data_IF_541144556606
#
_entry.id   IF_541144556606
#
_cell.length_a   1.000
_cell.length_b   1.000
_cell.length_c   1.000
_cell.angle_alpha   90.00
_cell.angle_beta   90.00
_cell.angle_gamma   90.00
#
_symmetry.space_group_name_H-M   'P 1'
#
loop_
_entity.id
_entity.type
_entity.pdbx_description
1 polymer ?
#
# COMPACT_ATOMS: atom_id res chain seq x y z
N UNK A 1 -13.93 7.41 -13.82
CA UNK A 1 -14.22 7.95 -12.30
C UNK A 1 -15.36 7.52 -12.34
N UNK A 2 -16.64 7.40 -13.18
CA UNK A 2 -17.97 7.60 -12.58
C UNK A 2 -18.10 5.80 -12.83
N UNK A 3 -17.43 5.20 -13.26
CA UNK A 3 -17.88 3.57 -13.33
C UNK A 3 -16.87 3.48 -11.76
N UNK A 4 -15.90 4.37 -11.35
CA UNK A 4 -15.35 2.97 -10.18
C UNK A 4 -16.28 3.90 -9.04
N UNK A 5 -17.11 5.45 -9.24
CA UNK A 5 -17.86 5.63 -8.08
C UNK A 5 -19.35 4.32 -7.94
N UNK A 6 -19.57 4.22 -8.99
CA UNK A 6 -20.99 3.56 -9.17
C UNK A 6 -20.80 1.68 -8.77
N UNK A 7 -18.83 1.26 -9.27
CA UNK A 7 -19.12 -0.10 -8.07
C UNK A 7 -18.06 -0.09 -7.38
N UNK A 8 -17.10 0.87 -6.78
CA UNK A 8 -16.13 0.69 -5.91
C UNK A 8 -16.38 1.87 -4.81
N UNK A 9 -16.81 2.31 -4.12
CA UNK A 9 -16.61 3.51 -3.25
C UNK A 9 -15.28 4.11 -2.82
N UNK A 10 -14.66 2.89 -2.37
CA UNK A 10 -12.91 2.60 -1.64
C UNK A 10 -12.01 3.09 -3.09
N UNK A 11 -11.87 2.38 -4.35
CA UNK A 11 -11.15 2.98 -5.33
C UNK A 11 -11.55 4.61 -5.93
N UNK A 12 -12.59 4.78 -6.09
CA UNK A 12 -13.28 6.42 -6.21
C UNK A 12 -12.41 7.02 -5.38
N UNK A 13 -12.81 6.78 -4.08
CA UNK A 13 -11.81 7.64 -3.08
C UNK A 13 -10.31 8.00 -2.58
N UNK A 14 -10.09 7.27 -3.40
CA UNK A 14 -8.37 6.94 -3.51
C UNK A 14 -7.66 8.12 -4.64
N UNK A 15 -8.83 7.69 -5.47
CA UNK A 15 -8.44 8.39 -6.72
C UNK A 15 -8.83 9.60 -6.98
N UNK A 16 -10.11 10.06 -6.28
CA UNK A 16 -10.53 11.71 -6.23
C UNK A 16 -9.85 11.85 -5.51
N UNK A 17 -9.33 11.77 -4.41
CA UNK A 17 -8.72 12.69 -3.12
C UNK A 17 -7.28 12.58 -3.50
N UNK A 18 -6.54 11.89 -4.25
CA UNK A 18 -5.24 11.58 -4.58
C UNK A 18 -4.91 12.83 -5.77
N UNK A 19 -5.92 12.28 -6.79
CA UNK A 19 -6.27 13.31 -8.05
C UNK A 19 -6.51 14.63 -7.50
N UNK A 20 -7.49 15.05 -6.23
CA UNK A 20 -7.82 16.53 -6.23
C UNK A 20 -6.88 17.40 -5.61
N UNK A 21 -5.90 16.07 -4.35
CA UNK A 21 -4.63 16.90 -4.28
C UNK A 21 -3.29 17.53 -4.76
N UNK A 22 -3.54 16.75 -6.10
CA UNK A 22 -2.80 17.12 -7.02
C UNK A 22 -1.17 16.29 -7.00
N UNK A 23 -0.74 16.06 -8.01
CA UNK A 23 0.85 15.86 -8.33
C UNK A 23 2.09 16.27 -7.05
N UNK A 24 1.82 17.08 -6.66
CA UNK A 24 2.68 17.95 -5.46
C UNK A 24 2.13 18.66 -4.29
N UNK A 25 2.48 18.44 -3.32
CA UNK A 25 2.42 19.15 -1.90
C UNK A 25 3.26 20.36 -1.30
N UNK A 26 2.91 21.31 -1.28
CA UNK A 26 3.83 22.50 -0.96
C UNK A 26 3.61 22.62 0.47
N UNK A 27 4.36 22.67 1.66
CA UNK A 27 4.26 23.32 2.74
C UNK A 27 5.28 23.65 3.76
N UNK A 28 5.30 24.83 4.25
CA UNK A 28 6.59 25.30 5.21
C UNK A 28 7.96 26.13 4.15
N UNK A 29 7.46 26.35 2.92
CA UNK A 29 8.69 26.70 1.99
C UNK A 29 8.99 25.18 0.97
N UNK A 30 8.47 24.22 1.38
CA UNK A 30 9.29 22.88 1.07
C UNK A 30 8.14 22.26 0.19
N UNK A 31 8.89 21.41 -1.12
CA UNK A 31 7.42 20.86 -2.17
C UNK A 31 7.72 19.44 -2.65
N UNK A 32 6.86 18.53 -2.57
CA UNK A 32 7.23 17.07 -3.09
C UNK A 32 6.63 16.84 -3.49
N UNK A 33 6.90 16.04 -4.91
CA UNK A 33 6.38 15.64 -5.99
C UNK A 33 5.92 13.78 -5.59
N UNK A 34 4.42 13.41 -5.98
CA UNK A 34 4.40 12.43 -6.01
C UNK A 34 4.00 11.65 -6.84
N UNK A 35 4.18 12.10 -8.64
CA UNK A 35 3.54 12.01 -9.88
C UNK A 35 2.68 11.67 -10.09
N UNK A 36 2.18 10.90 -10.98
CA UNK A 36 0.37 11.35 -11.42
C UNK A 36 -0.05 9.51 -11.30
N UNK A 37 0.25 8.81 -10.38
CA UNK A 37 -0.08 7.61 -10.65
C UNK A 37 -1.32 7.19 -11.57
N UNK A 38 -2.82 7.65 -10.93
CA UNK A 38 -4.18 7.10 -11.45
C UNK A 38 -3.60 7.72 -13.03
N UNK A 39 -3.55 8.48 -13.56
CA UNK A 39 -2.77 8.39 -14.87
C UNK A 39 -2.05 7.36 -15.67
N UNK A 40 -0.69 7.18 -14.93
CA UNK A 40 0.38 6.80 -15.11
C UNK A 40 0.15 5.08 -15.74
N UNK A 41 -0.97 4.60 -14.71
CA UNK A 41 -1.50 2.95 -14.53
C UNK A 41 -2.69 2.78 -15.53
N UNK A 42 -3.52 3.75 -15.30
CA UNK A 42 -4.76 3.47 -15.87
C UNK A 42 -4.83 3.64 -17.42
N UNK A 43 -5.39 2.32 -17.69
CA UNK A 43 -5.86 1.99 -19.37
C UNK A 43 -7.19 2.69 -19.87
N UNK A 44 -7.40 3.50 -20.33
CA UNK A 44 -8.52 4.28 -20.60
C UNK A 44 -9.09 3.74 -22.12
N UNK A 45 -8.32 2.99 -22.89
CA UNK A 45 -8.56 2.65 -24.25
C UNK A 45 -10.02 2.48 -24.35
N UNK A 46 -10.32 1.08 -23.54
CA UNK A 46 -11.61 0.54 -23.64
C UNK A 46 -12.14 -0.05 -22.15
N UNK A 47 -12.99 -0.35 -21.96
CA UNK A 47 -13.88 -0.91 -20.73
C UNK A 47 -12.59 -2.85 -20.49
N UNK A 48 -12.05 -3.46 -21.46
CA UNK A 48 -11.54 -4.59 -21.07
C UNK A 48 -9.86 -3.48 -20.40
N UNK A 49 -9.08 -3.31 -21.13
CA UNK A 49 -7.71 -2.25 -20.85
C UNK A 49 -8.48 -1.48 -19.35
N UNK A 50 -9.47 -0.70 -19.22
CA UNK A 50 -9.69 -0.51 -17.64
C UNK A 50 -9.77 -1.39 -16.54
N UNK A 51 -10.51 -2.72 -16.95
CA UNK A 51 -10.79 -3.46 -16.00
C UNK A 51 -9.73 -4.37 -15.65
N UNK A 52 -8.72 -4.55 -16.34
CA UNK A 52 -6.78 -5.08 -16.35
C UNK A 52 -6.25 -4.29 -15.73
N UNK A 53 -6.70 -2.79 -15.54
CA UNK A 53 -5.60 -1.84 -15.23
C UNK A 53 -5.88 -1.55 -13.93
N UNK A 54 -7.16 -1.23 -13.24
CA UNK A 54 -7.70 -0.73 -12.70
C UNK A 54 -7.01 -1.15 -10.98
N UNK A 55 -7.06 -2.57 -10.98
CA UNK A 55 -6.32 -2.70 -9.44
C UNK A 55 -4.67 -2.43 -9.22
N UNK A 56 -3.89 -2.05 -10.13
CA UNK A 56 -2.58 -1.74 -10.28
C UNK A 56 -2.82 -0.37 -10.38
N UNK A 57 -4.00 0.30 -10.92
CA UNK A 57 -4.05 2.16 -10.88
C UNK A 57 -4.20 2.01 -9.60
N UNK A 58 -5.24 1.80 -8.53
CA UNK A 58 -5.80 1.50 -7.04
C UNK A 58 -4.67 1.49 -6.53
N UNK A 59 -3.69 0.40 -6.79
CA UNK A 59 -2.52 0.17 -5.54
C UNK A 59 -1.12 1.07 -5.58
N UNK A 60 -0.45 1.64 -7.08
CA UNK A 60 -0.20 2.85 -6.75
C UNK A 60 -0.71 4.23 -6.59
N UNK A 61 -1.78 4.09 -6.31
CA UNK A 61 -2.27 5.57 -6.39
C UNK A 61 -2.45 5.47 -4.69
N UNK A 62 -2.74 4.05 -3.97
CA UNK A 62 -2.43 4.27 -2.96
C UNK A 62 -1.15 4.59 -1.95
N UNK A 63 -0.30 4.16 -2.43
CA UNK A 63 1.04 4.58 -2.50
C UNK A 63 1.55 6.34 -2.12
N UNK A 64 0.64 6.85 -3.48
CA UNK A 64 1.00 8.14 -3.54
C UNK A 64 0.00 8.84 -2.38
N UNK A 65 -0.74 8.61 -1.94
CA UNK A 65 -1.91 8.97 -1.36
C UNK A 65 -1.40 8.85 0.08
N UNK A 66 -1.08 7.76 0.62
CA UNK A 66 -0.15 7.15 2.25
C UNK A 66 1.18 7.90 1.89
N UNK A 67 1.84 8.42 0.90
CA UNK A 67 2.38 9.51 0.96
C UNK A 67 2.26 11.11 1.16
N UNK A 68 1.26 10.96 0.81
CA UNK A 68 0.90 12.55 0.83
C UNK A 68 -0.45 12.61 2.29
N UNK A 69 -1.00 11.40 2.99
CA UNK A 69 -1.48 12.00 4.18
C UNK A 69 -0.37 12.72 5.22
N UNK A 70 1.15 12.50 5.63
CA UNK A 70 1.51 13.10 6.41
C UNK A 70 1.68 14.94 6.25
N UNK A 71 1.71 15.27 4.97
CA UNK A 71 1.34 16.21 4.43
C UNK A 71 0.29 16.98 4.55
N UNK A 72 -0.92 16.64 4.44
CA UNK A 72 -2.12 16.81 4.96
C UNK A 72 -2.43 17.37 6.08
N UNK A 73 -1.93 16.51 7.03
CA UNK A 73 -1.52 16.59 8.61
C UNK A 73 -1.23 18.00 8.64
N UNK A 74 0.06 18.20 8.88
CA UNK A 74 0.79 19.23 8.45
C UNK A 74 0.35 20.64 8.02
N UNK A 75 -0.48 20.56 7.00
CA UNK A 75 -1.24 21.46 6.47
C UNK A 75 -2.70 21.98 7.27
N UNK A 76 -2.75 21.21 8.40
CA UNK A 76 -3.67 21.47 10.23
C UNK A 76 -2.86 21.81 10.72
N UNK A 77 -1.91 21.75 10.87
CA UNK A 77 -1.12 22.39 12.05
C UNK A 77 -0.26 20.82 12.63
N UNK A 78 0.06 20.11 12.49
CA UNK A 78 0.87 19.07 13.05
C UNK A 78 1.85 18.92 12.45
N UNK A 79 3.32 18.54 13.75
CA UNK A 79 4.61 19.06 13.37
C UNK A 79 4.90 17.79 13.06
N UNK A 80 5.38 17.52 11.72
CA UNK A 80 6.61 16.68 11.13
C UNK A 80 8.13 16.92 11.30
N UNK A 81 9.21 15.99 12.66
CA UNK A 81 10.04 16.08 12.76
C UNK A 81 10.88 15.62 11.34
N UNK A 82 11.36 16.27 11.02
CA UNK A 82 12.63 15.75 9.91
C UNK A 82 13.19 14.52 10.17
N UNK A 83 13.57 14.27 11.61
CA UNK A 83 14.41 13.18 12.18
C UNK A 83 13.79 11.62 11.96
N UNK A 84 12.57 12.09 11.67
CA UNK A 84 11.49 10.82 11.62
C UNK A 84 11.42 10.75 10.44
N UNK A 85 11.25 9.02 10.37
CA UNK A 85 10.54 8.23 9.49
C UNK A 85 8.81 8.73 9.79
N UNK A 86 8.15 8.99 8.64
CA UNK A 86 6.59 9.69 8.59
C UNK A 86 5.90 8.95 7.04
N UNK A 87 4.97 8.00 7.66
CA UNK A 87 4.46 7.45 6.70
C UNK A 87 2.54 7.49 7.00
N UNK A 88 2.14 7.64 5.98
CA UNK A 88 0.77 7.56 6.17
C UNK A 88 -0.11 6.45 5.10
N UNK A 89 -1.32 6.35 5.89
CA UNK A 89 -2.34 4.94 5.57
C UNK A 89 -3.47 5.95 5.57
N UNK A 90 -3.86 5.44 4.38
CA UNK A 90 -5.28 5.68 4.18
C UNK A 90 -6.49 3.78 3.96
N UNK A 91 -7.26 3.97 5.14
CA UNK A 91 -7.99 2.79 5.59
C UNK A 91 -9.64 2.82 4.71
N UNK A 92 -9.64 4.06 4.61
CA UNK A 92 -11.57 4.46 4.50
C UNK A 92 -11.59 5.95 4.58
N UNK A 93 -12.26 6.39 3.75
CA UNK A 93 -12.83 7.75 3.43
C UNK A 93 -13.02 8.55 5.40
N UNK A 94 -13.12 8.23 6.75
CA UNK A 94 -13.38 8.09 7.90
C UNK A 94 -12.25 8.18 8.31
N UNK A 95 -10.77 6.83 8.03
CA UNK A 95 -9.83 6.65 8.72
C UNK A 95 -8.59 6.94 7.80
N UNK A 96 -7.59 7.75 8.29
CA UNK A 96 -6.40 8.31 8.04
C UNK A 96 -5.62 8.83 8.98
N UNK A 97 -4.53 7.99 8.77
CA UNK A 97 -3.30 8.61 9.96
C UNK A 97 -2.32 7.99 9.43
N UNK A 98 -0.91 8.53 10.06
CA UNK A 98 0.01 8.18 9.88
C UNK A 98 0.66 7.86 11.31
N UNK A 99 2.16 7.24 10.55
CA UNK A 99 3.03 6.54 11.58
C UNK A 99 4.19 6.99 11.28
N UNK A 100 4.77 7.18 12.83
CA UNK A 100 6.15 7.90 13.17
C UNK A 100 6.97 7.59 13.60
N UNK A 101 8.59 6.97 13.15
CA UNK A 101 9.33 6.51 13.66
C UNK A 101 10.96 7.39 14.01
N UNK A 102 11.34 7.14 14.64
CA UNK A 102 13.03 7.87 14.76
C UNK A 102 13.52 7.14 13.24
N UNK A 103 14.15 7.62 12.15
CA UNK A 103 15.11 7.30 11.50
C UNK A 103 16.02 5.91 12.10
N UNK A 104 16.37 5.49 11.23
CA UNK A 104 17.12 4.03 11.64
C UNK A 104 16.35 3.17 13.11
N UNK A 105 15.65 3.80 13.56
CA UNK A 105 14.95 2.55 14.36
C UNK A 105 14.47 1.17 14.15
N UNK A 106 14.02 1.37 12.89
CA UNK A 106 13.60 -0.08 12.05
C UNK A 106 14.95 -0.53 11.14
N UNK A 107 14.98 -1.99 11.34
CA UNK A 107 15.75 -2.99 10.36
C UNK A 107 15.56 -2.96 8.94
N UNK A 108 15.93 -3.68 7.94
CA UNK A 108 15.70 -3.53 6.50
C UNK A 108 14.88 -5.17 6.71
N UNK A 109 13.99 -4.69 5.87
CA UNK A 109 13.29 -6.58 5.74
C UNK A 109 14.77 -8.06 5.27
N UNK A 110 15.77 -7.47 4.59
CA UNK A 110 16.73 -8.36 4.31
C UNK A 110 17.17 -8.83 5.13
N UNK A 111 16.85 -8.36 6.53
CA UNK A 111 17.75 -9.06 7.90
C UNK A 111 17.00 -10.08 8.33
N UNK A 112 15.53 -10.52 8.44
CA UNK A 112 14.65 -11.27 8.39
C UNK A 112 15.12 -12.57 7.47
N UNK A 113 15.99 -12.45 5.89
CA UNK A 113 15.22 -13.41 5.02
C UNK A 113 16.22 -14.79 4.85
N UNK A 114 17.07 -14.77 6.38
CA UNK A 114 17.68 -16.39 6.84
C UNK A 114 16.64 -17.04 7.98
N UNK A 115 16.05 -16.16 8.25
CA UNK A 115 14.76 -16.73 8.98
C UNK A 115 13.91 -17.21 8.23
N UNK A 116 13.41 -17.40 7.13
CA UNK A 116 12.57 -17.99 6.49
C UNK A 116 13.16 -19.15 5.27
N UNK A 117 12.55 -19.93 5.69
CA UNK A 117 12.96 -21.39 4.94
C UNK A 117 12.46 -21.55 4.20
N UNK A 118 13.68 -21.71 2.75
CA UNK A 118 13.22 -21.44 1.38
C UNK A 118 12.14 -22.06 0.80
N UNK A 119 11.50 -23.18 1.59
CA UNK A 119 10.21 -23.92 1.09
C UNK A 119 8.58 -22.97 1.23
N UNK A 120 9.12 -21.65 1.71
CA UNK A 120 8.35 -20.58 2.12
C UNK A 120 8.50 -19.47 1.16
N UNK A 121 9.33 -19.56 0.60
CA UNK A 121 9.63 -18.31 -0.05
C UNK A 121 8.69 -18.20 -1.33
N UNK A 122 7.68 -17.16 -1.19
CA UNK A 122 7.01 -17.05 -1.95
C UNK A 122 7.11 -16.29 -3.48
N UNK A 123 6.74 -15.94 -4.44
CA UNK A 123 6.38 -15.28 -5.68
C UNK A 123 7.14 -13.91 -5.88
N UNK A 124 6.85 -13.48 -4.61
CA UNK A 124 7.29 -11.94 -4.06
C UNK A 124 8.11 -11.56 -3.57
N UNK A 125 8.73 -12.89 -2.59
CA UNK A 125 10.18 -12.95 -1.71
C UNK A 125 11.28 -11.97 -2.30
N UNK A 126 11.77 -12.15 -3.25
CA UNK A 126 12.86 -11.95 -3.67
C UNK A 126 13.47 -10.18 -3.91
N UNK A 127 11.81 -10.01 -4.62
CA UNK A 127 11.41 -8.45 -5.19
C UNK A 127 11.44 -7.66 -3.47
N UNK A 128 10.56 -7.98 -2.04
CA UNK A 128 10.79 -7.17 -1.42
C UNK A 128 11.21 -7.57 -0.01
N UNK A 129 11.79 -8.75 -0.01
CA UNK A 129 12.50 -9.16 1.11
C UNK A 129 14.32 -8.75 0.90
N UNK A 130 14.44 -9.38 -0.65
CA UNK A 130 15.84 -9.21 -0.89
C UNK A 130 16.30 -7.86 -1.70
N UNK A 131 15.00 -6.98 -1.67
CA UNK A 131 15.04 -5.72 -2.40
C UNK A 131 16.55 -5.06 -2.57
N UNK A 132 16.50 -4.11 -3.14
CA UNK A 132 17.50 -2.88 -3.04
C UNK A 132 17.68 -2.30 -2.33
N UNK A 133 18.30 -1.26 -1.07
CA UNK A 133 18.35 -0.53 -0.13
C UNK A 133 17.25 0.64 -0.66
N UNK A 134 17.19 0.93 -1.76
CA UNK A 134 16.02 1.89 -1.97
C UNK A 134 14.64 1.68 -1.85
N UNK A 135 13.75 0.60 -1.93
CA UNK A 135 13.00 -0.08 -1.70
C UNK A 135 12.21 0.59 -0.54
N UNK A 136 11.17 0.85 0.04
CA UNK A 136 10.17 0.78 1.34
C UNK A 136 10.74 0.21 1.97
N UNK A 137 10.41 -1.18 1.97
CA UNK A 137 10.70 -2.43 2.46
C UNK A 137 12.08 -2.43 3.28
N UNK A 138 13.18 -2.19 2.42
CA UNK A 138 14.71 -2.04 2.99
C UNK A 138 14.78 -0.72 3.71
N UNK A 139 14.30 0.14 3.15
CA UNK A 139 14.47 2.04 3.67
C UNK A 139 13.97 1.91 5.29
N UNK A 140 12.77 1.35 5.01
CA UNK A 140 11.55 2.14 6.20
C UNK A 140 10.94 0.55 7.07
N UNK A 141 11.97 -0.79 6.39
CA UNK A 141 11.64 -1.86 7.40
C UNK A 141 9.91 -2.51 7.40
N UNK A 142 9.62 -2.22 8.29
CA UNK A 142 8.31 -3.12 8.44
C UNK A 142 7.01 -2.21 7.64
N UNK A 143 7.67 -0.93 7.89
CA UNK A 143 6.36 0.14 7.92
C UNK A 143 6.22 0.29 5.79
N UNK A 144 7.36 -0.07 5.34
CA UNK A 144 7.34 -0.28 4.00
C UNK A 144 6.86 -1.56 3.92
N UNK A 145 6.81 -2.66 4.09
CA UNK A 145 5.91 -4.12 4.71
C UNK A 145 4.47 -4.25 4.60
N UNK A 146 4.27 -2.77 5.62
CA UNK A 146 2.53 -2.52 6.02
C UNK A 146 2.12 -1.42 4.85
N UNK A 147 2.27 -0.75 3.91
CA UNK A 147 2.53 0.21 3.51
C UNK A 147 2.28 -0.10 1.82
N UNK A 148 3.25 -1.56 1.41
CA UNK A 148 2.76 -2.58 0.28
C UNK A 148 1.40 -3.66 0.55
N UNK A 149 1.48 -3.95 1.70
CA UNK A 149 0.22 -4.93 2.42
C UNK A 149 -1.30 -3.89 2.06
N UNK A 150 -1.58 -3.08 2.40
CA UNK A 150 -2.31 -1.78 2.48
C UNK A 150 -2.53 -1.23 1.10
N UNK A 151 -1.28 -1.11 0.03
CA UNK A 151 -2.22 -0.76 -1.25
C UNK A 151 -2.20 -2.14 -1.53
N UNK A 152 -1.97 -3.24 -2.05
CA UNK A 152 -2.92 -4.56 -2.26
C UNK A 152 -4.11 -4.89 -1.54
N UNK A 153 -4.23 -4.29 -0.60
CA UNK A 153 -5.40 -4.64 -0.10
C UNK A 153 -6.67 -3.77 -0.20
N UNK A 154 -5.97 -2.71 -0.84
CA UNK A 154 -7.16 -1.80 -1.84
C UNK A 154 -7.26 -2.16 -3.11
N UNK A 155 -6.16 -2.53 -4.07
CA UNK A 155 -6.24 -2.93 -5.18
C UNK A 155 -6.84 -4.66 -5.12
N UNK A 156 -6.75 -5.08 -4.62
CA UNK A 156 -7.58 -6.49 -4.22
C UNK A 156 -9.35 -6.19 -4.23
N UNK A 157 -9.43 -5.39 -3.26
CA UNK A 157 -10.56 -4.28 -2.59
C UNK A 157 -11.31 -3.74 -4.10
N UNK A 158 -10.74 -3.12 -4.98
CA UNK A 158 -11.85 -2.65 -6.02
C UNK A 158 -11.80 -3.78 -7.35
N UNK A 159 -10.70 -5.07 -7.10
CA UNK A 159 -11.05 -5.98 -7.92
C UNK A 159 -12.30 -6.64 -7.99
N UNK A 160 -12.78 -6.71 -6.58
CA UNK A 160 -13.86 -7.72 -6.10
C UNK A 160 -15.12 -6.64 -6.32
N UNK A 161 -14.74 -5.46 -6.05
CA UNK A 161 -16.32 -4.45 -6.02
C UNK A 161 -16.56 -4.27 -7.54
N UNK A 162 -15.74 -4.36 -8.25
CA UNK A 162 -16.04 -3.98 -9.77
C UNK A 162 -16.63 -5.33 -10.80
N UNK A 163 -16.36 -6.81 -9.54
CA UNK A 163 -17.52 -7.55 -10.25
C UNK A 163 -18.70 -7.52 -11.22
N UNK A 164 -19.05 -7.12 -10.45
CA UNK A 164 -20.90 -6.98 -11.09
C UNK A 164 -20.79 -6.25 -12.75
N UNK A 165 -19.79 -5.52 -12.78
CA UNK A 165 -19.07 -4.64 -13.71
C UNK A 165 -18.80 -5.65 -15.19
N UNK A 166 -17.92 -6.42 -14.31
CA UNK A 166 -16.61 -7.18 -14.90
C UNK A 166 -18.07 -8.72 -16.05
N UNK A 167 -18.75 -9.13 -15.07
CA UNK A 167 -19.97 -10.00 -15.16
C UNK A 167 -20.82 -9.20 -16.24
N UNK A 168 -21.42 -7.91 -16.07
CA UNK A 168 -22.11 -7.30 -16.92
C UNK A 168 -21.79 -7.51 -18.24
N UNK A 169 -19.82 -6.78 -18.50
CA UNK A 169 -19.75 -6.53 -19.54
C UNK A 169 -18.66 -8.17 -20.23
N UNK A 170 -18.40 -8.92 -19.86
CA UNK A 170 -18.11 -9.94 -20.26
C UNK A 170 -18.80 -11.36 -19.68
N UNK A 171 -19.82 -11.76 -19.28
CA UNK A 171 -20.38 -12.97 -19.13
C UNK A 171 -19.45 -14.41 -19.39
N UNK A 172 -19.40 -14.92 -20.89
CA UNK A 172 -18.56 -15.74 -20.75
C UNK A 172 -17.27 -16.03 -20.35
N UNK A 173 -16.40 -14.44 -19.80
CA UNK A 173 -14.96 -14.60 -19.92
C UNK A 173 -14.87 -14.91 -17.97
N UNK A 174 -15.73 -14.65 -17.68
CA UNK A 174 -15.77 -14.01 -15.95
C UNK A 174 -15.24 -15.01 -15.10
N UNK A 175 -15.59 -16.17 -15.71
CA UNK A 175 -15.39 -17.70 -15.01
C UNK A 175 -14.01 -17.93 -15.26
N UNK A 176 -12.97 -17.30 -15.86
CA UNK A 176 -11.69 -17.79 -16.60
C UNK A 176 -10.88 -16.15 -15.99
N UNK A 177 -11.41 -15.32 -16.41
CA UNK A 177 -10.61 -14.26 -15.88
C UNK A 177 -10.27 -13.34 -14.63
N UNK A 178 -11.59 -13.05 -14.38
CA UNK A 178 -11.31 -12.62 -13.07
C UNK A 178 -10.82 -12.83 -12.22
N UNK A 179 -11.49 -14.70 -12.02
CA UNK A 179 -10.22 -15.54 -10.41
C UNK A 179 -8.82 -15.18 -10.77
N UNK A 180 -8.54 -15.05 -11.97
CA UNK A 180 -6.76 -14.96 -11.63
C UNK A 180 -6.91 -13.88 -11.83
N UNK A 181 -7.40 -12.57 -11.92
CA UNK A 181 -6.71 -11.32 -11.72
C UNK A 181 -7.27 -11.00 -9.86
N UNK A 182 -8.28 -11.73 -9.45
CA UNK A 182 -8.83 -11.26 -7.71
C UNK A 182 -7.93 -12.67 -7.64
N UNK A 183 -6.86 -13.44 -7.68
CA UNK A 183 -6.18 -14.17 -7.11
C UNK A 183 -5.00 -13.62 -6.66
N UNK A 184 -4.12 -13.42 -8.02
CA UNK A 184 -3.03 -12.77 -7.74
C UNK A 184 -2.83 -11.54 -7.12
N UNK A 185 -4.22 -10.56 -6.74
CA UNK A 185 -3.92 -9.65 -5.90
C UNK A 185 -4.28 -9.98 -4.31
N UNK A 186 -4.67 -11.05 -4.39
CA UNK A 186 -5.03 -11.82 -2.78
C UNK A 186 -4.11 -12.51 -2.25
N UNK A 187 -3.26 -13.28 -3.17
CA UNK A 187 -2.04 -13.92 -2.76
C UNK A 187 -0.89 -13.07 -2.16
N UNK A 188 -0.91 -11.48 -3.03
CA UNK A 188 0.34 -10.55 -2.52
C UNK A 188 -0.56 -10.20 -1.10
N UNK A 189 -1.73 -10.02 -0.56
CA UNK A 189 -2.09 -9.33 0.70
C UNK A 189 -1.89 -10.97 1.75
N UNK A 190 -1.61 -11.84 1.25
CA UNK A 190 -1.74 -13.11 2.10
C UNK A 190 -0.05 -13.00 2.26
N UNK A 191 0.74 -12.83 1.20
CA UNK A 191 2.06 -12.79 1.22
C UNK A 191 2.84 -11.94 2.01
N UNK A 192 1.86 -9.84 2.20
CA UNK A 192 2.45 -9.45 2.94
C UNK A 192 2.11 -9.56 4.12
N UNK A 193 0.87 -9.94 4.77
CA UNK A 193 0.65 -10.74 6.16
C UNK A 193 1.52 -12.03 6.47
N UNK A 194 2.54 -12.33 6.23
CA UNK A 194 3.32 -13.27 6.16
C UNK A 194 4.84 -12.54 6.38
N UNK A 195 5.31 -11.78 5.67
CA UNK A 195 6.20 -11.07 5.64
C UNK A 195 6.43 -9.96 6.83
N UNK A 196 5.30 -9.48 6.98
CA UNK A 196 4.69 -8.74 8.39
C UNK A 196 5.01 -9.35 10.13
N UNK A 197 4.90 -10.75 9.53
CA UNK A 197 4.63 -11.75 10.84
C UNK A 197 5.91 -12.30 11.00
N UNK A 198 6.64 -12.51 10.30
CA UNK A 198 8.28 -12.82 10.24
C UNK A 198 9.04 -11.67 10.42
N UNK A 199 8.87 -10.38 10.21
CA UNK A 199 9.50 -9.08 10.50
C UNK A 199 9.12 -9.20 12.21
N UNK A 200 7.75 -9.37 12.75
CA UNK A 200 7.78 -9.20 14.10
C UNK A 200 8.45 -10.12 15.10
N UNK A 201 8.04 -11.89 14.79
CA UNK A 201 9.09 -12.80 15.23
C UNK A 201 10.74 -12.50 15.19
N UNK A 202 11.22 -11.48 14.36
CA UNK A 202 12.56 -11.20 14.01
C UNK A 202 13.01 -10.25 15.33
N UNK A 203 11.63 -9.09 15.47
CA UNK A 203 12.49 -8.32 16.24
C UNK A 203 12.26 -8.69 17.82
N UNK A 204 10.92 -9.72 17.84
CA UNK A 204 11.21 -10.19 19.37
C UNK A 204 12.17 -11.00 19.52
N UNK A 205 12.83 -11.52 19.07
CA UNK A 205 13.64 -12.27 19.17
C UNK A 205 14.81 -11.70 19.10
N UNK A 206 15.03 -10.63 18.24
CA UNK A 206 16.72 -9.69 18.28
C UNK A 206 16.80 -8.22 18.34
N UNK A 207 15.53 -7.86 18.67
CA UNK A 207 15.04 -6.20 19.03
C UNK A 207 13.68 -6.08 19.89
N UNK A 208 13.95 -6.85 20.99
CA UNK A 208 13.16 -7.32 22.18
C UNK A 208 12.03 -5.44 22.19
N UNK A 209 12.94 -4.35 22.45
CA UNK A 209 12.47 -3.01 22.47
C UNK A 209 11.72 -2.49 21.06
N UNK A 210 12.60 -2.67 20.06
CA UNK A 210 11.27 -2.57 19.23
C UNK A 210 9.87 -2.91 19.48
N UNK A 211 10.30 -4.32 19.09
CA UNK A 211 9.21 -5.35 19.19
C UNK A 211 8.05 -5.04 19.92
N UNK A 212 8.35 -4.34 21.09
CA UNK A 212 7.25 -4.31 22.29
C UNK A 212 6.91 -2.45 21.89
N UNK A 213 7.74 -1.68 21.35
CA UNK A 213 7.15 -0.62 20.96
C UNK A 213 5.78 -0.92 20.06
N UNK A 214 6.50 -1.54 18.74
CA UNK A 214 5.05 -1.54 17.85
C UNK A 214 4.20 -2.26 18.26
N UNK A 215 4.39 -3.38 19.15
CA UNK A 215 3.47 -4.25 19.87
C UNK A 215 2.05 -3.32 20.44
N UNK A 216 3.05 -2.05 21.04
CA UNK A 216 2.26 -1.05 22.47
C UNK A 216 1.87 0.20 21.14
N UNK A 217 1.83 -0.33 20.26
CA UNK A 217 1.59 1.39 19.05
C UNK A 217 0.34 0.91 18.74
N UNK A 218 -1.42 1.77 19.13
CA UNK A 218 -2.40 1.66 18.91
C UNK A 218 -2.39 2.23 17.47
N UNK A 219 -1.72 2.64 16.78
CA UNK A 219 -2.43 2.91 15.61
C UNK A 219 -1.37 2.29 14.61
N UNK A 220 -0.47 0.98 14.75
CA UNK A 220 0.31 0.20 14.22
C UNK A 220 -0.65 -1.33 14.10
N UNK A 221 -1.38 -1.18 14.92
CA UNK A 221 -2.40 -2.38 15.29
C UNK A 221 -4.04 -2.04 14.31
N UNK A 222 -3.86 -1.11 13.44
CA UNK A 222 -5.09 -0.79 13.01
C UNK A 222 -5.00 -1.28 11.31
N UNK A 223 -3.62 -0.80 10.90
CA UNK A 223 -3.42 -2.26 9.76
C UNK A 223 -3.34 -3.88 10.22
#
# INVERSE_FOLDING_TARGET
MNQLLSYSNTGYNIVNTFHKNGSSISFGGNSTSFGMRHLEYCELKDTASFLSSISTTVHETTHGLDSQIPYMFAKRGEKIDKLTLTEGFYIDENIQYYLVYPKNSLFPSIDVVNEIPTNLRTFRFDTYMIAKPIQSTQSSGIIGLMEEFNAYYHGSKVVFDIFPLFKEKYPTRVACEWPSTFISNADAFYEFDFFIKEYLLYAKSHHPELYNELKNDYMFKLI
#
